data_IF_656943584317
#
_entry.id   IF_656943584317
#
_cell.length_a   1.000
_cell.length_b   1.000
_cell.length_c   1.000
_cell.angle_alpha   90.00
_cell.angle_beta   90.00
_cell.angle_gamma   90.00
#
_symmetry.space_group_name_H-M   'P 1'
#
loop_
_entity.id
_entity.type
_entity.pdbx_description
1 polymer ?
#
# COMPACT_ATOMS: atom_id res chain seq x y z
N UNK A 1 -27.88 -22.57 18.88
CA UNK A 1 -26.96 -22.36 20.13
C UNK A 1 -25.37 -22.00 19.45
N UNK A 2 -24.92 -22.92 18.54
CA UNK A 2 -23.39 -23.08 18.08
C UNK A 2 -23.30 -21.53 17.64
N UNK A 3 -24.19 -20.64 16.33
CA UNK A 3 -23.64 -19.65 16.31
C UNK A 3 -23.95 -18.54 17.09
N UNK A 4 -24.43 -18.76 18.47
CA UNK A 4 -24.11 -17.35 19.12
C UNK A 4 -22.35 -17.99 20.23
N UNK A 5 -22.57 -19.15 20.12
CA UNK A 5 -20.84 -19.73 21.33
C UNK A 5 -19.95 -19.17 20.20
N UNK A 6 -20.36 -19.40 19.13
CA UNK A 6 -19.01 -18.74 17.94
C UNK A 6 -18.89 -17.69 17.81
N UNK A 7 -19.84 -16.87 17.78
CA UNK A 7 -19.78 -15.15 17.45
C UNK A 7 -19.25 -14.89 19.11
N UNK A 8 -19.28 -14.95 19.79
CA UNK A 8 -18.77 -15.26 21.09
C UNK A 8 -16.99 -15.45 21.54
N UNK A 9 -17.11 -16.47 20.52
CA UNK A 9 -15.45 -16.97 20.82
C UNK A 9 -14.84 -15.91 19.51
N UNK A 10 -15.40 -15.91 18.56
CA UNK A 10 -14.26 -14.60 17.55
C UNK A 10 -14.54 -13.20 18.01
N UNK A 11 -15.27 -12.74 18.94
CA UNK A 11 -15.24 -11.66 19.70
C UNK A 11 -14.03 -11.21 20.61
N UNK A 12 -13.14 -12.61 21.07
CA UNK A 12 -12.04 -12.73 21.98
C UNK A 12 -11.09 -13.55 21.67
N UNK A 13 -10.83 -12.92 20.28
CA UNK A 13 -9.31 -13.84 19.64
C UNK A 13 -8.06 -12.28 19.51
N UNK A 14 -7.11 -12.26 19.92
CA UNK A 14 -6.21 -11.25 19.63
C UNK A 14 -5.68 -11.68 17.87
N UNK A 15 -5.62 -10.50 17.56
CA UNK A 15 -4.98 -10.72 16.31
C UNK A 15 -3.47 -11.44 16.21
N UNK A 16 -3.51 -12.76 15.73
CA UNK A 16 -2.86 -13.74 14.94
C UNK A 16 -1.35 -13.41 15.26
N UNK A 17 -0.35 -13.51 15.65
CA UNK A 17 0.97 -13.53 15.25
C UNK A 17 1.59 -13.81 13.53
N UNK A 18 3.14 -13.40 13.13
CA UNK A 18 2.88 -14.50 12.06
C UNK A 18 3.93 -15.37 12.62
N UNK A 19 3.98 -16.19 11.75
CA UNK A 19 4.69 -17.57 11.87
C UNK A 19 5.71 -17.43 10.85
N UNK A 20 6.69 -17.91 11.77
CA UNK A 20 7.99 -18.00 11.35
C UNK A 20 8.23 -18.53 9.97
N UNK A 21 8.47 -18.21 8.75
CA UNK A 21 8.57 -18.98 7.55
C UNK A 21 10.31 -19.65 7.23
N UNK A 22 10.26 -20.74 6.76
CA UNK A 22 11.71 -21.20 6.80
C UNK A 22 12.52 -21.38 5.69
N UNK A 23 13.86 -21.07 5.65
CA UNK A 23 14.91 -20.81 4.42
C UNK A 23 14.54 -21.68 3.35
N UNK A 24 14.38 -20.98 2.33
CA UNK A 24 14.82 -21.89 0.56
C UNK A 24 15.78 -21.52 0.10
N UNK A 25 16.84 -21.75 -0.11
CA UNK A 25 17.68 -21.34 -1.38
C UNK A 25 17.55 -21.51 -2.88
N UNK A 26 17.29 -20.00 -3.48
CA UNK A 26 17.46 -20.29 -5.06
C UNK A 26 17.90 -19.41 -5.18
N UNK A 27 18.73 -20.28 -6.44
CA UNK A 27 20.36 -20.15 -7.50
C UNK A 27 19.71 -19.13 -8.15
N UNK A 28 21.27 -17.58 -8.90
CA UNK A 28 20.95 -16.78 -9.66
C UNK A 28 21.29 -17.87 -11.19
N UNK A 29 19.95 -17.09 -11.75
CA UNK A 29 20.40 -17.24 -13.24
C UNK A 29 20.13 -15.59 -14.18
N UNK A 30 21.40 -15.15 -14.13
CA UNK A 30 21.09 -13.60 -15.27
C UNK A 30 21.83 -14.26 -16.26
N UNK A 31 21.03 -13.52 -17.37
CA UNK A 31 21.79 -13.34 -18.88
C UNK A 31 21.78 -11.89 -19.38
N UNK A 32 23.05 -12.63 -20.38
CA UNK A 32 23.81 -11.41 -20.90
C UNK A 32 23.31 -9.88 -21.46
N UNK A 33 23.83 -9.02 -21.41
CA UNK A 33 23.39 -7.68 -22.59
C UNK A 33 23.79 -8.16 -23.79
N UNK A 34 22.90 -6.94 -24.58
CA UNK A 34 22.98 -6.99 -26.10
C UNK A 34 22.44 -5.61 -26.66
N UNK A 35 23.76 -5.01 -26.69
CA UNK A 35 23.04 -4.02 -27.47
C UNK A 35 22.26 -3.53 -29.03
N UNK A 36 21.94 -3.05 -29.23
CA UNK A 36 21.51 -2.31 -30.29
C UNK A 36 21.15 -1.23 -30.79
N UNK A 37 21.63 -0.42 -31.93
CA UNK A 37 20.93 0.84 -31.95
C UNK A 37 19.97 0.94 -33.39
N UNK A 38 19.07 2.07 -33.24
CA UNK A 38 18.68 2.32 -34.66
C UNK A 38 17.96 3.13 -34.34
N UNK A 39 18.73 4.80 -34.49
CA UNK A 39 18.10 5.90 -35.21
C UNK A 39 17.38 6.28 -36.48
N UNK A 40 15.97 6.48 -35.98
CA UNK A 40 15.44 7.21 -37.61
C UNK A 40 14.87 8.64 -37.39
N UNK A 41 15.13 9.82 -37.41
CA UNK A 41 14.21 10.92 -37.19
C UNK A 41 12.98 10.97 -38.24
N UNK A 42 12.50 11.98 -38.53
CA UNK A 42 11.46 12.57 -39.18
C UNK A 42 10.74 13.65 -38.52
N UNK A 43 11.28 15.11 -38.77
CA UNK A 43 10.09 16.13 -38.72
C UNK A 43 9.23 16.40 -37.94
N UNK A 44 9.47 17.83 -37.74
CA UNK A 44 8.79 18.66 -37.18
C UNK A 44 6.98 18.95 -38.19
N UNK A 45 5.91 19.04 -37.10
CA UNK A 45 4.85 20.01 -37.79
C UNK A 45 4.51 21.01 -36.60
N UNK A 46 4.06 22.12 -36.34
CA UNK A 46 4.01 22.83 -35.84
C UNK A 46 2.15 22.82 -35.45
N UNK A 47 1.68 22.78 -34.44
CA UNK A 47 0.59 23.45 -34.01
C UNK A 47 0.92 24.28 -32.25
N UNK A 48 0.64 25.40 -31.93
CA UNK A 48 -0.65 26.41 -32.86
C UNK A 48 -0.48 27.42 -31.90
N UNK A 49 -0.40 29.07 -31.81
CA UNK A 49 -0.08 29.84 -31.00
C UNK A 49 -1.18 30.42 -30.91
N UNK A 50 -1.57 30.39 -29.60
CA UNK A 50 -3.19 30.75 -29.12
C UNK A 50 -3.51 31.85 -28.17
N UNK A 51 -3.48 33.39 -28.99
CA UNK A 51 -3.36 34.61 -28.56
C UNK A 51 -3.77 34.71 -27.36
N UNK A 52 -3.36 35.82 -26.53
CA UNK A 52 -3.57 36.34 -25.01
C UNK A 52 -4.85 37.61 -25.49
N UNK A 53 -5.42 37.69 -25.02
CA UNK A 53 -6.77 38.67 -24.56
C UNK A 53 -7.05 38.78 -22.96
N UNK A 54 -6.98 40.09 -22.75
CA UNK A 54 -8.13 40.89 -22.03
C UNK A 54 -8.36 40.00 -20.49
N UNK A 55 -7.99 41.28 -19.59
CA UNK A 55 -8.61 41.42 -18.33
C UNK A 55 -9.66 41.60 -18.16
N UNK A 56 -10.35 41.35 -16.97
CA UNK A 56 -12.07 41.95 -16.90
C UNK A 56 -12.28 41.18 -15.55
N UNK A 57 -12.59 40.97 -14.29
CA UNK A 57 -13.23 40.37 -13.43
C UNK A 57 -14.80 39.97 -13.01
N UNK A 58 -15.58 39.62 -11.75
CA UNK A 58 -15.05 38.92 -10.73
C UNK A 58 -14.82 37.83 -10.49
N UNK A 59 -13.58 37.11 -10.14
CA UNK A 59 -13.61 35.64 -10.07
C UNK A 59 -14.00 34.72 -8.69
N UNK A 60 -15.52 34.97 -8.98
CA UNK A 60 -16.43 34.59 -7.39
C UNK A 60 -16.14 32.87 -7.32
N UNK A 61 -15.47 32.34 -8.55
CA UNK A 61 -15.89 30.64 -8.82
C UNK A 61 -14.29 30.05 -8.90
N UNK A 62 -13.46 30.71 -8.82
CA UNK A 62 -12.02 30.38 -9.34
C UNK A 62 -11.05 29.87 -7.61
N UNK A 63 -11.97 29.85 -6.89
CA UNK A 63 -11.05 29.74 -5.42
C UNK A 63 -11.40 28.40 -4.72
N UNK A 64 -12.45 27.18 -5.10
CA UNK A 64 -12.82 25.86 -4.71
C UNK A 64 -12.54 24.88 -5.45
N UNK A 65 -11.79 25.35 -6.82
CA UNK A 65 -11.11 24.12 -7.66
C UNK A 65 -9.88 24.51 -7.34
N UNK A 66 -9.14 24.63 -5.91
CA UNK A 66 -7.51 24.61 -5.58
C UNK A 66 -7.09 23.33 -4.84
N UNK A 67 -8.08 22.43 -4.75
CA UNK A 67 -8.03 21.38 -4.18
C UNK A 67 -7.71 20.60 -5.20
N UNK A 68 -6.51 19.73 -4.85
CA UNK A 68 -5.99 18.45 -5.68
C UNK A 68 -6.90 17.82 -6.33
N UNK A 69 -7.31 17.64 -7.59
CA UNK A 69 -8.31 17.30 -8.04
C UNK A 69 -7.53 15.63 -9.02
N UNK A 70 -7.74 14.84 -7.81
CA UNK A 70 -7.29 12.83 -7.94
C UNK A 70 -7.58 12.58 -8.98
N UNK A 71 -7.05 12.42 -9.78
CA UNK A 71 -7.27 11.70 -11.02
C UNK A 71 -7.70 10.16 -10.86
N UNK A 72 -8.02 9.96 -9.23
CA UNK A 72 -8.36 8.59 -9.01
C UNK A 72 -9.51 8.51 -8.27
N UNK A 73 -10.61 7.69 -7.55
CA UNK A 73 -11.89 8.04 -6.97
C UNK A 73 -11.19 8.05 -5.30
N UNK A 74 -10.14 7.35 -4.97
CA UNK A 74 -9.60 7.25 -3.94
C UNK A 74 -8.76 8.21 -3.44
N UNK A 75 -8.40 9.50 -4.42
CA UNK A 75 -8.02 10.64 -4.26
C UNK A 75 -8.93 11.63 -4.00
N UNK A 76 -10.74 11.53 -4.21
CA UNK A 76 -11.21 12.21 -4.63
C UNK A 76 -11.86 12.97 -3.41
N UNK A 77 -11.57 14.47 -2.95
CA UNK A 77 -12.30 15.43 -1.79
C UNK A 77 -13.90 14.51 -1.77
N UNK A 78 -14.45 14.25 -2.90
CA UNK A 78 -16.03 13.90 -2.77
C UNK A 78 -16.07 12.16 -2.82
N UNK A 79 -15.34 11.87 -3.20
CA UNK A 79 -16.00 10.07 -3.46
C UNK A 79 -15.03 9.10 -2.53
N UNK A 80 -13.83 9.63 -2.17
CA UNK A 80 -12.67 8.93 -1.46
C UNK A 80 -13.17 8.13 -0.25
N UNK A 81 -14.89 8.48 0.60
CA UNK A 81 -15.22 7.76 1.42
C UNK A 81 -16.03 6.70 1.28
N UNK A 82 -16.19 6.13 -0.28
CA UNK A 82 -16.73 5.18 -0.92
C UNK A 82 -15.83 4.21 -1.42
N UNK A 83 -14.62 4.21 -1.46
CA UNK A 83 -13.76 3.49 -1.93
C UNK A 83 -12.55 3.31 -1.18
N UNK A 84 -12.17 4.50 -0.27
CA UNK A 84 -10.84 3.84 0.70
C UNK A 84 -11.25 4.44 1.81
N UNK A 85 -10.64 4.09 3.34
CA UNK A 85 -10.63 4.50 4.20
C UNK A 85 -9.08 5.03 4.82
N UNK A 86 -9.10 5.48 5.54
CA UNK A 86 -8.02 6.40 6.32
C UNK A 86 -6.78 5.62 6.97
N UNK A 87 -7.36 4.23 7.02
CA UNK A 87 -6.61 3.63 7.11
C UNK A 87 -5.55 2.90 6.41
N UNK A 88 -6.58 2.64 5.36
CA UNK A 88 -5.94 2.02 4.16
C UNK A 88 -4.86 3.14 3.73
N UNK A 89 -5.67 3.97 3.23
CA UNK A 89 -5.06 5.09 2.29
C UNK A 89 -3.56 5.36 3.14
N UNK A 90 -3.41 5.40 4.26
CA UNK A 90 -1.73 5.75 5.22
C UNK A 90 -1.32 4.68 4.45
N UNK A 91 -1.57 3.33 4.75
CA UNK A 91 -0.29 2.50 3.87
C UNK A 91 0.55 2.39 2.92
N UNK A 92 -0.40 3.20 1.84
CA UNK A 92 0.16 3.59 0.77
C UNK A 92 0.23 5.12 0.19
N UNK A 93 0.49 6.08 1.40
CA UNK A 93 0.80 7.31 1.43
C UNK A 93 2.52 7.13 1.34
N UNK A 94 2.27 8.47 0.22
CA UNK A 94 3.55 8.87 0.42
C UNK A 94 4.59 8.62 1.44
N UNK A 95 4.78 9.28 2.49
CA UNK A 95 5.05 10.06 3.76
C UNK A 95 5.44 8.22 4.27
N UNK A 96 4.40 7.21 4.27
CA UNK A 96 4.65 6.20 4.90
C UNK A 96 5.61 5.25 3.97
N UNK A 97 5.12 5.40 2.87
CA UNK A 97 5.85 4.60 1.53
C UNK A 97 7.62 4.23 2.27
N UNK A 98 8.00 5.85 1.82
CA UNK A 98 8.75 6.48 2.05
C UNK A 98 9.89 6.33 3.96
N UNK A 99 9.46 6.25 4.64
CA UNK A 99 9.69 5.65 6.03
C UNK A 99 9.80 4.35 6.05
N UNK A 100 8.52 3.39 5.45
CA UNK A 100 8.83 2.30 5.20
C UNK A 100 10.34 1.52 4.58
N UNK A 101 10.76 2.95 3.77
CA UNK A 101 12.03 1.92 2.78
C UNK A 101 12.90 2.61 3.59
N UNK A 102 13.38 3.66 4.23
CA UNK A 102 14.07 3.88 5.52
C UNK A 102 14.23 3.04 6.68
N UNK A 103 12.92 2.13 7.34
CA UNK A 103 13.37 1.43 8.02
C UNK A 103 13.78 0.03 7.66
N UNK A 104 13.26 -0.67 6.28
CA UNK A 104 14.15 -1.36 5.19
C UNK A 104 15.36 -1.43 5.16
N UNK A 105 16.03 -0.81 5.07
CA UNK A 105 16.98 -0.15 4.69
C UNK A 105 18.19 -0.25 6.30
N UNK A 106 17.39 0.39 7.02
CA UNK A 106 17.86 0.42 8.57
C UNK A 106 17.86 -0.73 9.59
N UNK A 107 16.80 -2.05 8.44
CA UNK A 107 16.96 -3.87 9.28
C UNK A 107 17.78 -4.04 8.17
N UNK A 108 18.09 -3.97 7.26
CA UNK A 108 19.08 -4.65 6.35
C UNK A 108 20.79 -4.17 6.77
N UNK A 109 20.78 -3.19 6.90
CA UNK A 109 22.31 -2.77 7.87
C UNK A 109 22.32 -3.46 9.01
N UNK A 110 21.47 -3.03 9.97
CA UNK A 110 21.59 -4.30 11.24
C UNK A 110 22.06 -5.80 10.69
N UNK A 111 21.26 -6.16 9.81
CA UNK A 111 21.57 -7.71 9.14
C UNK A 111 23.09 -8.02 8.75
N UNK A 112 23.05 -6.73 8.25
CA UNK A 112 24.78 -6.71 7.50
C UNK A 112 25.34 -6.66 8.66
N UNK A 113 25.30 -5.80 9.60
CA UNK A 113 26.32 -5.89 10.72
C UNK A 113 26.52 -7.00 11.48
N UNK A 114 25.13 -7.84 11.69
CA UNK A 114 25.29 -9.44 12.83
C UNK A 114 26.28 -10.46 11.93
N UNK A 115 26.56 -10.41 10.62
CA UNK A 115 27.42 -11.00 9.75
C UNK A 115 28.30 -10.09 9.41
N UNK A 116 28.88 -9.08 9.99
CA UNK A 116 30.25 -8.42 9.66
C UNK A 116 30.39 -7.62 7.83
N UNK A 117 29.24 -7.64 7.78
CA UNK A 117 29.71 -6.89 6.45
C UNK A 117 29.77 -5.60 6.30
N UNK A 118 29.45 -4.64 7.10
CA UNK A 118 29.37 -3.48 7.49
C UNK A 118 29.58 -3.48 8.83
N UNK A 119 30.72 -1.88 9.22
CA UNK A 119 31.04 -1.27 10.56
C UNK A 119 29.97 -1.30 11.62
N UNK A 120 30.11 -2.03 12.41
CA UNK A 120 28.70 -1.96 13.41
C UNK A 120 28.34 -0.21 13.72
N UNK A 121 27.23 -0.50 13.93
CA UNK A 121 26.69 1.15 14.30
C UNK A 121 25.96 2.06 13.29
N UNK A 122 26.31 1.67 11.67
CA UNK A 122 25.60 2.19 10.61
C UNK A 122 24.15 1.63 11.35
N UNK A 123 23.57 1.03 10.99
CA UNK A 123 22.01 0.88 12.10
C UNK A 123 21.64 1.97 13.02
N UNK A 124 22.39 2.01 13.56
CA UNK A 124 22.08 2.86 14.75
C UNK A 124 21.84 4.51 14.36
N UNK A 125 22.70 4.66 13.65
CA UNK A 125 22.99 6.08 12.39
C UNK A 125 21.84 5.94 11.86
N UNK A 126 21.27 5.08 10.89
CA UNK A 126 20.47 5.09 10.15
C UNK A 126 19.12 5.09 11.40
N UNK A 127 18.86 4.56 12.02
CA UNK A 127 17.91 4.76 13.14
C UNK A 127 17.45 5.87 13.46
N UNK A 128 18.71 7.15 13.78
CA UNK A 128 18.42 8.24 14.41
C UNK A 128 18.48 8.73 12.88
N UNK A 129 18.87 9.15 11.97
CA UNK A 129 18.77 9.91 10.74
C UNK A 129 18.18 9.79 9.38
N UNK A 130 17.65 8.48 9.47
CA UNK A 130 16.75 7.97 8.40
C UNK A 130 15.29 8.25 8.49
N UNK A 131 14.88 10.26 8.88
CA UNK A 131 13.18 10.05 8.97
C UNK A 131 12.69 10.66 8.12
N UNK A 132 11.98 10.43 7.45
CA UNK A 132 11.00 11.29 6.24
C UNK A 132 11.47 13.08 6.42
N UNK A 133 10.96 13.10 7.78
CA UNK A 133 10.71 14.70 8.07
C UNK A 133 12.41 15.05 7.99
N UNK A 134 13.38 14.81 8.07
CA UNK A 134 15.03 14.93 8.17
C UNK A 134 15.36 14.89 6.47
N UNK A 135 14.53 14.45 5.87
CA UNK A 135 14.84 14.66 4.46
C UNK A 135 14.15 15.76 3.26
N UNK A 136 15.43 15.92 2.94
CA UNK A 136 14.96 17.43 2.08
C UNK A 136 14.69 16.22 0.88
N UNK A 137 13.29 16.57 0.65
CA UNK A 137 12.52 15.80 -0.79
C UNK A 137 12.18 16.37 -2.00
N UNK A 138 12.27 17.90 -1.85
CA UNK A 138 12.73 18.43 -3.35
C UNK A 138 14.11 17.87 -3.65
N UNK A 139 15.03 18.61 -3.63
CA UNK A 139 16.33 17.55 -3.82
C UNK A 139 16.21 16.09 -3.74
N UNK A 140 16.02 15.33 -3.85
CA UNK A 140 15.80 13.57 -3.93
C UNK A 140 14.83 13.80 -5.25
N UNK A 141 13.56 14.65 -5.25
CA UNK A 141 12.54 14.82 -6.48
C UNK A 141 13.49 15.17 -7.67
N UNK A 142 14.67 16.34 -7.27
CA UNK A 142 14.81 16.86 -8.85
C UNK A 142 16.37 16.07 -9.09
N UNK A 143 16.87 15.22 -7.75
CA UNK A 143 17.91 14.30 -8.54
C UNK A 143 17.36 13.34 -9.35
N UNK A 144 16.04 12.54 -8.71
CA UNK A 144 15.45 11.63 -9.21
C UNK A 144 14.72 11.89 -10.52
N UNK A 145 14.55 12.97 -11.02
CA UNK A 145 14.13 13.73 -12.68
C UNK A 145 15.29 13.57 -13.49
N UNK A 146 16.56 14.11 -12.46
CA UNK A 146 17.95 14.99 -13.26
C UNK A 146 18.57 13.35 -13.71
N UNK A 147 18.90 12.16 -12.92
CA UNK A 147 19.04 11.13 -13.19
C UNK A 147 18.47 9.74 -13.71
N UNK A 148 17.24 9.62 -13.91
CA UNK A 148 16.11 8.90 -13.96
C UNK A 148 15.98 7.73 -12.62
N UNK A 149 16.87 7.61 -12.27
CA UNK A 149 16.99 6.47 -11.30
C UNK A 149 16.41 6.35 -10.10
N UNK A 150 15.36 5.49 -10.31
CA UNK A 150 14.09 5.62 -8.86
C UNK A 150 14.70 5.70 -7.23
N UNK A 151 15.71 5.35 -7.20
CA UNK A 151 16.60 5.26 -5.58
C UNK A 151 17.67 6.06 -5.46
N UNK A 152 17.64 6.73 -6.54
CA UNK A 152 19.56 7.59 -6.46
C UNK A 152 19.46 8.42 -5.86
N UNK A 153 18.28 9.31 -5.87
CA UNK A 153 18.33 10.41 -5.29
C UNK A 153 17.51 10.12 -3.54
N UNK A 154 16.95 9.50 -3.59
CA UNK A 154 17.26 8.57 -1.81
C UNK A 154 18.47 8.16 -1.27
N UNK A 155 19.29 7.64 -2.04
CA UNK A 155 20.50 7.28 -1.49
C UNK A 155 21.74 8.41 -1.26
N UNK A 156 21.67 9.70 -1.79
CA UNK A 156 22.31 10.53 -2.11
C UNK A 156 21.99 11.52 -0.42
N UNK A 157 20.38 11.66 -0.95
CA UNK A 157 19.44 12.52 0.35
C UNK A 157 19.58 11.52 1.50
N UNK A 158 19.69 10.41 2.03
CA UNK A 158 20.11 9.80 3.10
C UNK A 158 21.68 9.88 3.94
N UNK A 159 22.79 10.10 2.33
CA UNK A 159 24.27 10.55 2.75
C UNK A 159 24.10 11.75 3.50
N UNK A 160 23.15 12.68 3.00
CA UNK A 160 24.06 13.70 3.66
C UNK A 160 23.34 13.99 4.99
N UNK A 161 22.13 13.46 5.27
CA UNK A 161 22.05 13.54 6.96
C UNK A 161 22.81 12.44 7.54
N UNK A 162 23.27 11.63 7.23
CA UNK A 162 24.08 10.80 8.20
C UNK A 162 25.79 11.06 8.02
N UNK A 163 26.30 10.58 9.91
CA UNK A 163 27.47 10.66 9.52
C UNK A 163 28.75 10.24 8.44
N UNK A 164 30.19 10.61 8.15
CA UNK A 164 30.63 10.05 7.59
C UNK A 164 30.57 8.39 7.08
N UNK A 165 31.07 7.99 8.42
CA UNK A 165 31.26 6.59 9.02
C UNK A 165 30.27 5.69 8.10
N UNK A 166 29.05 6.13 7.95
CA UNK A 166 27.91 5.41 7.80
C UNK A 166 27.11 5.56 6.26
N UNK A 167 27.70 6.86 5.76
CA UNK A 167 27.49 6.96 4.04
C UNK A 167 27.59 6.27 3.18
N UNK A 168 28.95 5.52 2.85
CA UNK A 168 29.17 4.53 2.07
C UNK A 168 28.26 3.49 2.29
N UNK A 169 27.82 2.91 2.83
CA UNK A 169 27.31 1.66 3.24
C UNK A 169 25.90 2.22 3.86
N UNK A 170 24.93 2.78 3.41
CA UNK A 170 23.49 2.74 2.34
C UNK A 170 23.19 2.38 1.58
N UNK A 171 22.17 1.35 1.41
CA UNK A 171 21.78 0.48 0.10
C UNK A 171 22.69 -0.37 0.25
N UNK A 172 24.13 -0.67 0.84
CA UNK A 172 24.73 -1.66 0.81
C UNK A 172 24.43 -3.13 0.21
N UNK A 173 24.99 -3.42 -1.25
CA UNK A 173 24.52 -4.86 -1.78
C UNK A 173 23.12 -5.23 -1.89
N UNK A 174 21.91 -4.08 -1.67
CA UNK A 174 21.01 -4.03 -2.39
C UNK A 174 20.28 -3.64 -3.77
N UNK A 175 19.10 -3.90 -4.13
CA UNK A 175 19.37 -3.22 -5.54
C UNK A 175 17.57 -3.05 -5.32
N UNK A 176 17.32 -1.65 -6.27
CA UNK A 176 15.78 -1.24 -6.52
C UNK A 176 15.01 -2.26 -6.14
N UNK A 177 14.83 -3.51 -6.41
CA UNK A 177 13.94 -4.39 -6.46
C UNK A 177 13.51 -5.18 -4.97
N UNK A 178 14.76 -5.12 -4.48
CA UNK A 178 14.99 -5.91 -2.76
C UNK A 178 14.03 -4.43 -2.01
N UNK A 179 13.95 -3.60 -2.08
CA UNK A 179 13.65 -2.48 -1.34
C UNK A 179 12.00 -2.45 -1.45
N UNK A 180 11.67 -2.27 -2.91
CA UNK A 180 10.09 -1.96 -3.56
C UNK A 180 9.52 -3.68 -2.91
N UNK A 181 9.91 -4.69 -3.02
CA UNK A 181 9.37 -5.75 -2.88
C UNK A 181 9.00 -5.74 -1.52
N UNK A 182 10.30 -5.70 -0.82
CA UNK A 182 10.20 -5.86 0.75
C UNK A 182 8.78 -5.01 1.08
N UNK A 183 8.87 -3.53 0.49
CA UNK A 183 8.05 -3.06 0.67
C UNK A 183 6.17 -3.23 0.58
N UNK A 184 6.49 -3.78 -0.66
CA UNK A 184 5.10 -4.04 -1.21
C UNK A 184 4.73 -5.73 0.03
N UNK A 185 5.65 -6.41 0.45
CA UNK A 185 5.13 -7.29 1.39
C UNK A 185 4.50 -6.49 2.39
N UNK A 186 5.16 -5.76 3.03
CA UNK A 186 5.28 -5.14 3.81
C UNK A 186 3.50 -4.47 3.98
N UNK A 187 3.53 -3.31 2.96
CA UNK A 187 1.79 -3.16 2.40
C UNK A 187 1.40 -4.19 2.51
N UNK A 188 1.18 -5.11 1.30
CA UNK A 188 0.23 -6.24 1.66
C UNK A 188 -0.17 -6.62 2.99
N UNK A 189 0.70 -7.49 4.02
CA UNK A 189 0.26 -7.30 5.37
C UNK A 189 -0.15 -6.42 6.34
N UNK A 190 -0.33 -5.17 6.34
CA UNK A 190 -0.94 -4.29 6.61
C UNK A 190 -2.32 -3.91 6.40
N UNK A 191 -2.07 -3.91 5.17
CA UNK A 191 -3.92 -3.95 4.00
C UNK A 191 -4.95 -5.26 4.85
N UNK A 192 -3.83 -6.47 4.37
CA UNK A 192 -4.77 -7.86 4.97
C UNK A 192 -5.13 -7.63 6.53
N UNK A 193 -4.46 -6.76 7.38
CA UNK A 193 -4.54 -7.15 8.39
C UNK A 193 -6.04 -5.99 8.79
N UNK A 194 -5.93 -4.91 8.07
CA UNK A 194 -6.80 -4.14 7.94
C UNK A 194 -8.19 -4.84 7.46
N UNK A 195 -8.59 -5.21 6.03
CA UNK A 195 -9.22 -5.88 5.20
C UNK A 195 -10.14 -7.54 6.24
N UNK A 196 -9.29 -8.02 6.67
CA UNK A 196 -9.72 -8.87 8.04
C UNK A 196 -10.32 -8.67 9.28
N UNK A 197 -10.18 -7.67 9.82
CA UNK A 197 -10.62 -6.81 10.72
C UNK A 197 -12.20 -5.89 10.25
N UNK A 198 -12.25 -6.33 8.98
CA UNK A 198 -13.12 -5.91 8.81
C UNK A 198 -13.90 -6.75 8.61
N UNK A 199 -13.81 -7.76 7.67
CA UNK A 199 -14.39 -8.76 7.33
C UNK A 199 -15.09 -9.29 8.18
N UNK A 200 -14.50 -9.53 9.71
CA UNK A 200 -14.64 -10.50 11.14
C UNK A 200 -16.20 -9.47 10.91
N UNK A 201 -15.65 -7.83 11.35
CA UNK A 201 -17.32 -7.34 11.65
C UNK A 201 -18.78 -7.45 10.66
N UNK A 202 -17.86 -7.87 9.50
CA UNK A 202 -19.40 -8.18 8.49
C UNK A 202 -19.82 -9.59 8.68
N UNK A 203 -19.02 -10.45 9.24
CA UNK A 203 -19.36 -11.42 9.42
C UNK A 203 -20.26 -11.93 11.07
N UNK A 204 -19.87 -10.70 11.89
CA UNK A 204 -20.68 -10.56 12.99
C UNK A 204 -22.22 -10.43 12.55
N UNK A 205 -22.39 -8.92 11.90
CA UNK A 205 -23.26 -8.39 11.14
C UNK A 205 -24.60 -9.23 10.51
N UNK A 206 -23.54 -9.89 9.74
CA UNK A 206 -24.51 -11.31 9.53
C UNK A 206 -24.99 -12.44 10.05
N UNK A 207 -24.07 -12.60 11.25
CA UNK A 207 -24.18 -13.68 11.82
C UNK A 207 -25.86 -13.26 12.77
N UNK A 208 -25.41 -12.15 13.24
CA UNK A 208 -26.82 -11.37 14.08
C UNK A 208 -28.08 -10.99 13.36
N UNK A 209 -27.93 -10.93 11.92
CA UNK A 209 -29.03 -10.99 11.04
C UNK A 209 -29.64 -11.92 10.93
N UNK A 210 -28.67 -13.49 10.98
CA UNK A 210 -29.14 -14.49 10.48
C UNK A 210 -30.37 -15.17 11.95
N UNK A 211 -30.15 -14.72 13.23
CA UNK A 211 -30.36 -14.89 14.10
C UNK A 211 -31.36 -14.46 14.70
N UNK A 212 -31.71 -12.97 14.10
CA UNK A 212 -32.80 -12.16 14.04
C UNK A 212 -33.66 -12.52 13.34
N UNK A 213 -33.59 -13.14 12.17
CA UNK A 213 -34.37 -13.74 11.30
C UNK A 213 -34.76 -14.89 11.14
N UNK A 214 -34.05 -15.91 12.19
CA UNK A 214 -34.13 -17.41 11.41
C UNK A 214 -35.28 -17.68 11.06
N UNK A 215 -36.52 -17.05 11.66
CA UNK A 215 -38.01 -17.93 10.93
C UNK A 215 -38.50 -16.70 10.64
N UNK A 216 -37.82 -15.76 9.97
CA UNK A 216 -38.79 -14.89 9.04
C UNK A 216 -38.63 -15.15 7.72
N UNK A 217 -39.82 -15.69 7.05
CA UNK A 217 -40.37 -15.97 5.92
C UNK A 217 -40.14 -15.08 4.69
N UNK A 218 -39.22 -15.81 3.51
CA UNK A 218 -39.58 -14.79 2.18
C UNK A 218 -39.20 -15.79 1.28
N UNK A 219 -39.99 -14.86 -0.13
CA UNK A 219 -39.37 -15.99 -1.22
C UNK A 219 -38.28 -16.62 -1.56
N UNK A 220 -37.55 -17.22 -1.73
CA UNK A 220 -36.54 -17.93 -2.66
C UNK A 220 -36.65 -17.09 -3.99
N UNK A 221 -35.76 -17.20 -4.43
CA UNK A 221 -35.38 -16.75 -5.72
C UNK A 221 -34.26 -17.43 -6.71
N UNK A 222 -34.41 -18.13 -7.38
CA UNK A 222 -33.47 -18.60 -8.64
C UNK A 222 -33.67 -18.26 -10.25
N UNK A 223 -32.70 -17.77 -10.38
CA UNK A 223 -32.48 -17.17 -12.08
C UNK A 223 -33.29 -16.15 -12.18
N UNK A 224 -33.73 -15.16 -10.94
CA UNK A 224 -34.80 -13.99 -11.03
C UNK A 224 -36.05 -14.72 -10.63
N UNK A 225 -36.13 -15.63 -10.71
CA UNK A 225 -37.74 -16.09 -10.67
C UNK A 225 -38.21 -16.78 -9.24
N UNK A 226 -39.44 -16.29 -8.43
CA UNK A 226 -39.42 -17.06 -6.79
C UNK A 226 -39.17 -18.68 -7.79
N UNK A 227 -38.69 -18.72 -6.87
CA UNK A 227 -38.94 -20.61 -6.25
C UNK A 227 -39.41 -20.65 -4.69
N UNK A 228 -39.05 -22.08 -4.17
CA UNK A 228 -39.39 -22.29 -3.08
C UNK A 228 -39.24 -21.04 -2.19
N UNK A 229 -40.35 -21.29 -0.42
CA UNK A 229 -40.04 -20.12 0.31
C UNK A 229 -38.96 -20.59 1.32
N UNK A 230 -38.30 -19.63 1.58
CA UNK A 230 -36.76 -20.03 2.63
C UNK A 230 -37.42 -19.05 3.66
N UNK A 231 -36.15 -18.63 4.76
CA UNK A 231 -35.95 -17.80 5.29
C UNK A 231 -34.62 -17.01 5.44
N UNK A 232 -35.22 -15.36 5.77
CA UNK A 232 -34.14 -14.33 5.42
C UNK A 232 -33.07 -14.97 6.50
N UNK A 233 -33.03 -15.42 7.54
CA UNK A 233 -32.13 -15.75 8.52
C UNK A 233 -30.98 -16.94 7.90
N UNK A 234 -32.08 -18.23 7.16
CA UNK A 234 -31.27 -19.40 6.13
C UNK A 234 -30.21 -18.04 5.54
N UNK A 235 -30.48 -17.04 4.48
CA UNK A 235 -30.01 -16.17 3.52
C UNK A 235 -28.76 -15.65 4.32
N UNK A 236 -28.63 -15.24 5.45
CA UNK A 236 -27.85 -14.36 5.89
C UNK A 236 -26.66 -15.12 6.29
N UNK A 237 -27.14 -16.68 6.95
CA UNK A 237 -26.31 -17.47 7.90
C UNK A 237 -25.40 -17.89 6.31
N UNK A 238 -25.58 -18.18 5.08
CA UNK A 238 -24.97 -17.95 4.14
C UNK A 238 -24.06 -17.13 3.29
N UNK A 239 -24.59 -15.94 3.96
CA UNK A 239 -23.14 -14.75 3.68
C UNK A 239 -22.52 -14.91 4.66
N UNK A 240 -22.81 -15.49 6.12
CA UNK A 240 -21.75 -15.26 7.19
C UNK A 240 -20.66 -16.22 7.11
N UNK A 241 -21.20 -17.31 6.11
CA UNK A 241 -20.25 -18.77 5.86
C UNK A 241 -19.58 -18.23 4.62
N UNK A 242 -19.72 -17.41 3.58
CA UNK A 242 -18.79 -17.28 3.04
C UNK A 242 -17.77 -16.08 3.39
N UNK A 243 -18.09 -15.26 4.32
CA UNK A 243 -17.22 -13.98 4.96
C UNK A 243 -16.67 -14.71 5.79
N UNK A 244 -16.63 -16.35 6.79
CA UNK A 244 -15.67 -16.94 7.37
C UNK A 244 -14.96 -17.54 6.66
N UNK A 245 -15.01 -18.47 5.28
CA UNK A 245 -14.01 -18.82 4.23
C UNK A 245 -13.44 -17.47 3.88
N UNK A 246 -13.29 -16.43 3.61
CA UNK A 246 -12.64 -15.53 3.29
C UNK A 246 -11.45 -15.00 4.56
N UNK A 247 -11.92 -14.84 5.85
CA UNK A 247 -11.08 -14.84 6.71
C UNK A 247 -10.27 -15.60 7.25
N UNK A 248 -10.71 -17.22 7.09
CA UNK A 248 -9.83 -18.16 6.74
C UNK A 248 -8.63 -18.35 6.10
N UNK A 249 -8.47 -17.61 4.95
CA UNK A 249 -7.45 -17.61 3.68
C UNK A 249 -6.70 -16.12 3.78
#
# INVERSE_FOLDING_TARGET
MVLRRYAAERLNLPAQAPRRSHRTVLGEVLPDRGIDRCRRGTSRRSLGRIARAGQGGPSGIGTVLGADVGTRLTESALYRHAWTTPALDAVFGESHRLQSWLDILTALAQAQEDFGLVPSGVADELRVHARVEDLDLEAIAEETRRTSHSTLGLIHGLQRVLPEHAREYVYFGATVQDLTDTWFGIAMRDSTTIIRADLVRVELACIQLALAHRDSPMAGRTHGQPGTPITFGFKAATWADEISRAIDR
#
